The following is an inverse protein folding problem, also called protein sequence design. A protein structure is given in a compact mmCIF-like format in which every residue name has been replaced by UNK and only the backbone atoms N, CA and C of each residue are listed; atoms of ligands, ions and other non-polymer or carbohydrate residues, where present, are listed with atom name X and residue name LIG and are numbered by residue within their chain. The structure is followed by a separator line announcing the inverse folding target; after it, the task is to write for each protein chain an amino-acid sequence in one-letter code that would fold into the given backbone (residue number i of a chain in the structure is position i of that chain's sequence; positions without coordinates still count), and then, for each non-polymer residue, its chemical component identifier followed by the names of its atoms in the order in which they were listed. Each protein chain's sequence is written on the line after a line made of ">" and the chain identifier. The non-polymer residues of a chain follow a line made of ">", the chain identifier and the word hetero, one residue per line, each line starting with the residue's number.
data_IF_642137151535
#
_entry.id   IF_642137151535
#
_cell.length_a   1.000
_cell.length_b   1.000
_cell.length_c   1.000
_cell.angle_alpha   90.00
_cell.angle_beta   90.00
_cell.angle_gamma   90.00
#
_symmetry.space_group_name_H-M   'P 1'
#
loop_
_entity.id
_entity.type
_entity.pdbx_description
1 polymer ?
#
# COMPACT_ATOMS: atom_id res chain seq x y z
N UNK A 1 -5.36 -24.28 -4.14
CA UNK A 1 -4.94 -22.45 -3.35
C UNK A 1 -3.72 -21.74 -3.84
N UNK A 2 -4.14 -20.79 -4.38
CA UNK A 2 -2.93 -20.16 -5.15
C UNK A 2 -2.31 -19.25 -3.94
N UNK A 3 -0.90 -19.22 -4.33
CA UNK A 3 -0.48 -18.23 -3.44
C UNK A 3 -0.64 -16.62 -3.32
N UNK A 4 -0.59 -16.06 -2.57
CA UNK A 4 -0.74 -14.10 -2.51
C UNK A 4 0.51 -13.50 -3.19
N UNK A 5 -0.37 -12.99 -4.29
CA UNK A 5 0.98 -12.28 -5.03
C UNK A 5 1.57 -10.72 -4.17
N UNK A 6 2.78 -10.90 -3.98
CA UNK A 6 3.74 -9.96 -3.43
C UNK A 6 4.01 -8.76 -4.13
N UNK A 7 3.95 -7.48 -3.94
CA UNK A 7 4.73 -6.09 -4.76
C UNK A 7 6.31 -6.36 -4.69
N UNK A 8 6.30 -6.06 -5.88
CA UNK A 8 7.70 -6.45 -6.28
C UNK A 8 8.82 -5.03 -5.44
N UNK A 9 9.91 -5.67 -5.48
CA UNK A 9 10.72 -4.37 -4.61
C UNK A 9 10.38 -2.74 -5.31
N UNK A 10 9.89 -1.95 -4.57
CA UNK A 10 9.97 -0.25 -5.28
C UNK A 10 11.24 0.23 -4.86
N UNK A 11 11.43 1.05 -6.02
CA UNK A 11 12.56 1.91 -6.25
C UNK A 11 12.36 3.28 -4.96
N UNK A 12 13.53 3.91 -4.68
CA UNK A 12 12.94 5.24 -3.55
C UNK A 12 11.95 6.08 -4.56
N UNK A 13 12.21 6.70 -5.59
CA UNK A 13 11.11 7.25 -6.28
C UNK A 13 9.57 7.01 -5.46
N UNK A 14 9.20 5.42 -6.08
CA UNK A 14 7.90 5.16 -5.90
C UNK A 14 7.86 5.20 -4.85
N UNK A 15 8.38 4.66 -3.63
CA UNK A 15 8.13 4.71 -2.06
C UNK A 15 7.83 5.93 -1.65
N UNK A 16 8.65 7.15 -2.10
CA UNK A 16 8.69 8.33 -1.71
C UNK A 16 7.19 9.24 -2.05
N UNK A 17 6.86 8.56 -3.20
CA UNK A 17 5.63 9.16 -4.12
C UNK A 17 4.43 8.26 -3.42
N UNK A 18 4.34 6.68 -3.07
CA UNK A 18 3.47 6.52 -2.25
C UNK A 18 3.11 7.10 -0.99
N UNK A 19 4.39 7.05 -0.27
CA UNK A 19 4.17 8.13 1.20
C UNK A 19 3.95 9.24 1.03
N UNK A 20 3.94 9.87 -0.20
CA UNK A 20 3.20 11.41 -0.10
C UNK A 20 2.12 11.34 -0.47
N UNK A 21 1.40 10.23 -1.11
CA UNK A 21 -0.39 9.72 -1.45
C UNK A 21 -1.11 9.62 0.13
N UNK A 22 -0.12 8.57 0.78
CA UNK A 22 -0.63 8.28 1.87
C UNK A 22 -0.99 9.65 3.07
N UNK A 23 0.55 10.02 3.31
CA UNK A 23 0.44 10.76 4.44
C UNK A 23 -0.37 12.50 4.18
N UNK A 24 -0.76 12.61 2.90
CA UNK A 24 -1.23 14.43 2.36
C UNK A 24 -2.71 13.75 2.59
N UNK A 25 -3.43 12.65 2.82
CA UNK A 25 -5.02 12.72 3.24
C UNK A 25 -5.51 12.95 1.61
N UNK A 26 -5.68 12.28 0.45
CA UNK A 26 -6.46 12.89 -0.58
C UNK A 26 -7.86 12.57 -1.00
N UNK A 27 -8.35 13.48 -1.19
CA UNK A 27 -9.79 13.33 -1.96
C UNK A 27 -9.85 12.24 -2.79
N UNK A 28 -9.19 11.58 -3.30
CA UNK A 28 -9.44 10.24 -3.92
C UNK A 28 -8.69 8.64 -2.97
N UNK A 29 -10.16 8.52 -2.46
CA UNK A 29 -10.52 7.39 -1.77
C UNK A 29 -9.33 5.64 -2.62
N UNK A 30 -10.29 5.47 -3.53
CA UNK A 30 -9.45 4.53 -4.63
C UNK A 30 -7.58 4.92 -4.27
N UNK A 31 -7.22 6.46 -4.80
CA UNK A 31 -5.87 6.62 -5.22
C UNK A 31 -5.17 6.37 -3.42
N UNK A 32 -5.71 6.87 -2.40
CA UNK A 32 -5.32 6.26 -1.03
C UNK A 32 -4.94 5.15 -0.74
N UNK A 33 -5.93 4.17 -1.19
CA UNK A 33 -5.97 2.66 -0.17
C UNK A 33 -5.22 2.07 -1.04
N UNK A 34 -4.98 2.17 -2.90
CA UNK A 34 -3.74 1.60 -3.45
C UNK A 34 -2.80 1.89 -3.22
N UNK A 35 -2.48 2.75 -2.69
CA UNK A 35 -1.46 3.62 -2.22
C UNK A 35 -0.62 2.81 -1.16
N UNK A 36 -1.84 2.97 0.25
CA UNK A 36 -1.52 1.91 2.10
C UNK A 36 -1.14 0.82 1.58
N UNK A 37 -2.00 -0.38 0.32
CA UNK A 37 -1.90 -1.69 0.17
C UNK A 37 -0.60 -1.92 -0.40
N UNK A 38 -0.26 -0.81 -1.58
CA UNK A 38 1.26 -1.31 -2.31
C UNK A 38 2.46 -1.15 -1.38
N UNK A 39 2.41 0.01 -0.22
CA UNK A 39 3.55 0.37 0.77
C UNK A 39 3.73 -0.48 1.56
N UNK A 40 2.32 -1.10 2.17
CA UNK A 40 2.44 -1.72 2.95
C UNK A 40 2.92 -3.36 2.62
N UNK A 41 2.41 -3.72 0.95
CA UNK A 41 3.02 -4.72 1.13
C UNK A 41 4.48 -5.14 1.06
N UNK A 42 4.78 -4.16 0.32
CA UNK A 42 6.45 -3.48 -0.06
C UNK A 42 6.82 -3.55 1.22
N UNK A 43 6.00 -3.20 2.20
CA UNK A 43 7.03 -3.65 3.80
C UNK A 43 7.08 -4.97 4.34
N UNK A 44 6.23 -5.89 3.67
CA UNK A 44 6.53 -7.18 4.38
C UNK A 44 5.01 -7.66 5.51
N UNK A 45 4.31 -6.37 4.94
CA UNK A 45 3.17 -7.18 5.88
C UNK A 45 2.04 -8.03 5.30
N UNK A 46 1.42 -8.74 6.18
CA UNK A 46 0.30 -9.88 5.88
C UNK A 46 -0.38 -9.34 5.30
N UNK A 47 -1.31 -10.12 4.40
CA UNK A 47 -2.54 -9.51 3.79
C UNK A 47 -3.39 -9.40 4.92
N UNK A 48 -4.19 -10.25 5.96
CA UNK A 48 -4.79 -9.64 7.00
C UNK A 48 -4.05 -8.39 7.61
N UNK A 49 -3.16 -7.93 7.71
CA UNK A 49 -2.45 -6.64 8.51
C UNK A 49 -3.26 -5.59 7.60
N UNK A 50 -2.66 -5.78 5.81
CA UNK A 50 -3.46 -5.27 5.39
C UNK A 50 -4.60 -4.62 5.52
N UNK A 51 -5.67 -5.40 4.97
CA UNK A 51 -6.77 -5.45 4.99
C UNK A 51 -7.56 -4.50 6.47
N UNK A 52 -7.11 -4.99 7.49
CA UNK A 52 -7.29 -3.83 8.78
C UNK A 52 -7.13 -2.57 8.40
N UNK A 53 -5.72 -2.09 7.90
CA UNK A 53 -5.07 -0.66 7.74
C UNK A 53 -6.00 -0.02 6.90
N UNK A 54 -6.49 -1.00 5.63
CA UNK A 54 -7.65 -0.28 4.27
C UNK A 54 -8.70 -0.07 4.74
N UNK A 55 -9.28 -0.80 5.96
CA UNK A 55 -10.75 -0.77 6.41
C UNK A 55 -11.35 0.44 6.78
N UNK A 56 -10.12 1.75 7.36
CA UNK A 56 -11.09 3.24 7.48
C UNK A 56 -11.58 3.94 6.30
#
# INVERSE_FOLDING_TARGET
>A
MTQPVRVRRLTEPEGQKLQRIVRRGTTSTVRYRRAMILLASAGGNTVPVIARLVQA
#
